data_IF_584770184754
#
_entry.id   IF_584770184754
#
_cell.length_a   1.000
_cell.length_b   1.000
_cell.length_c   1.000
_cell.angle_alpha   90.00
_cell.angle_beta   90.00
_cell.angle_gamma   90.00
#
_symmetry.space_group_name_H-M   'P 1'
#
loop_
_entity.id
_entity.type
_entity.pdbx_description
1 polymer ?
#
# COMPACT_ATOMS: atom_id res chain seq x y z
N UNK A 1 3.94 -15.82 19.84
CA UNK A 1 5.04 -15.52 18.81
C UNK A 1 4.44 -14.32 18.08
N UNK A 2 4.86 -13.00 18.24
CA UNK A 2 4.33 -11.43 18.24
C UNK A 2 5.37 -11.29 16.37
N UNK A 3 4.30 -11.28 15.46
CA UNK A 3 4.90 -10.98 13.96
C UNK A 3 5.25 -9.34 14.65
N UNK A 4 6.19 -9.28 14.34
CA UNK A 4 6.98 -7.58 14.30
C UNK A 4 6.47 -7.38 13.01
N UNK A 5 6.11 -5.85 13.31
CA UNK A 5 6.12 -5.04 12.40
C UNK A 5 6.97 -4.95 11.42
N UNK A 6 6.56 -5.26 10.37
CA UNK A 6 7.42 -5.16 9.21
C UNK A 6 7.28 -3.57 8.20
N UNK A 7 8.66 -2.72 8.74
CA UNK A 7 8.81 -1.68 8.38
C UNK A 7 9.04 -1.47 6.86
N UNK A 8 8.39 -1.23 5.69
CA UNK A 8 8.83 -0.74 4.63
C UNK A 8 9.68 0.61 4.47
N UNK A 9 10.44 1.06 4.58
CA UNK A 9 10.44 2.32 4.25
C UNK A 9 11.24 2.89 3.09
N UNK A 10 10.84 3.88 2.82
CA UNK A 10 10.59 5.18 2.21
C UNK A 10 11.58 5.23 0.93
N UNK A 11 11.27 5.62 -0.35
CA UNK A 11 11.90 5.91 -1.83
C UNK A 11 12.82 7.77 -1.26
N UNK A 12 13.19 8.04 -0.21
CA UNK A 12 13.61 9.48 -0.43
C UNK A 12 15.47 9.11 0.25
N UNK A 13 15.59 7.48 0.33
CA UNK A 13 17.33 6.72 0.04
C UNK A 13 17.29 5.93 -0.54
N UNK A 14 17.23 6.00 -2.10
CA UNK A 14 17.31 5.34 -2.84
C UNK A 14 17.41 3.74 -2.74
N UNK A 15 16.29 2.92 -3.40
CA UNK A 15 15.87 1.61 -3.96
C UNK A 15 15.43 1.98 -4.58
N UNK A 16 16.30 1.43 -5.73
CA UNK A 16 16.43 1.73 -7.25
C UNK A 16 15.46 0.64 -8.04
N UNK A 17 14.73 0.38 -7.87
CA UNK A 17 14.06 -0.46 -8.88
C UNK A 17 12.32 -0.08 -8.95
N UNK A 18 12.21 -0.23 -9.84
CA UNK A 18 10.91 0.25 -10.20
C UNK A 18 9.78 -0.76 -10.50
N UNK A 19 10.59 -1.77 -9.13
CA UNK A 19 9.43 -2.33 -8.71
C UNK A 19 8.50 -2.14 -7.13
N UNK A 20 8.95 -1.05 -6.75
CA UNK A 20 8.81 0.00 -5.25
C UNK A 20 6.90 0.57 -5.38
N UNK A 21 6.20 -0.06 -6.10
CA UNK A 21 5.04 0.51 -6.27
C UNK A 21 4.05 -0.19 -5.19
N UNK A 22 3.39 0.63 -4.55
CA UNK A 22 2.56 0.14 -2.79
C UNK A 22 1.80 -1.10 -3.57
N UNK A 23 1.18 -1.74 -4.60
CA UNK A 23 1.19 -3.18 -4.93
C UNK A 23 2.06 -3.68 -4.50
N UNK A 24 3.29 -3.63 -5.16
CA UNK A 24 4.51 -4.51 -4.49
C UNK A 24 4.40 -4.72 -3.10
N UNK A 25 4.22 -3.75 -2.39
CA UNK A 25 4.63 -3.73 -1.15
C UNK A 25 3.23 -4.82 -0.43
N UNK A 26 2.40 -4.18 -1.04
CA UNK A 26 1.06 -5.65 -0.59
C UNK A 26 1.26 -6.76 -0.63
N UNK A 27 1.66 -6.97 -1.95
CA UNK A 27 2.22 -8.35 -2.62
C UNK A 27 3.54 -8.91 -1.37
N UNK A 28 4.28 -8.43 -1.02
CA UNK A 28 5.48 -8.89 -0.22
C UNK A 28 5.07 -8.67 1.32
N UNK A 29 3.86 -8.31 1.50
CA UNK A 29 3.82 -7.93 2.94
C UNK A 29 2.90 -8.83 3.78
N UNK A 30 3.20 -10.06 4.65
CA UNK A 30 2.59 -10.59 5.10
C UNK A 30 0.94 -10.78 5.52
N UNK A 31 0.70 -11.50 5.93
CA UNK A 31 -0.89 -11.22 6.13
C UNK A 31 -0.87 -10.97 7.99
N UNK A 32 -1.83 -9.94 8.00
CA UNK A 32 -1.59 -9.40 9.84
C UNK A 32 -0.58 -8.22 9.56
N UNK A 33 0.55 -7.94 8.41
CA UNK A 33 1.43 -7.18 8.29
C UNK A 33 0.72 -5.21 8.14
N UNK A 34 1.82 -4.48 8.03
CA UNK A 34 1.36 -3.25 7.84
C UNK A 34 2.25 -2.43 6.51
N UNK A 35 1.81 -1.69 5.34
CA UNK A 35 2.55 -1.36 4.53
C UNK A 35 2.42 0.42 5.00
N UNK A 36 3.37 0.76 5.24
CA UNK A 36 3.83 2.20 5.25
C UNK A 36 4.30 3.10 4.22
N UNK A 37 3.39 4.01 3.98
CA UNK A 37 3.80 5.01 2.94
C UNK A 37 4.28 6.32 2.88
N UNK A 38 5.35 6.81 2.32
CA UNK A 38 5.59 8.68 2.51
C UNK A 38 4.82 9.02 2.11
N UNK A 39 5.54 10.49 2.41
CA UNK A 39 4.91 11.28 1.70
C UNK A 39 5.60 11.62 0.32
N UNK A 40 4.13 11.51 -0.80
CA UNK A 40 4.77 11.78 -2.09
C UNK A 40 3.07 11.59 -2.36
N UNK A 41 3.56 11.63 -4.35
CA UNK A 41 2.87 11.64 -5.27
C UNK A 41 2.80 10.19 -5.90
N UNK A 42 1.72 9.42 -5.70
CA UNK A 42 2.19 7.76 -5.89
C UNK A 42 0.97 7.72 -7.21
N UNK A 43 1.70 8.01 -8.64
CA UNK A 43 0.97 7.73 -9.67
C UNK A 43 1.62 6.19 -10.62
N UNK A 44 0.87 6.04 -11.80
CA UNK A 44 1.13 5.02 -12.97
C UNK A 44 0.70 3.52 -12.47
N UNK A 45 0.77 2.56 -12.91
CA UNK A 45 0.64 1.36 -12.64
C UNK A 45 1.44 0.52 -11.24
N UNK A 46 0.64 -0.13 -10.57
CA UNK A 46 1.56 -0.43 -9.41
C UNK A 46 0.91 0.44 -8.62
N UNK A 47 0.25 1.64 -8.37
CA UNK A 47 0.30 2.90 -7.62
C UNK A 47 -1.24 3.14 -7.37
N UNK A 48 -1.98 2.42 -8.05
CA UNK A 48 -3.67 2.59 -8.59
C UNK A 48 -3.88 1.24 -8.23
N UNK A 49 -5.36 1.18 -8.77
CA UNK A 49 -6.28 -0.22 -8.58
C UNK A 49 -5.62 -1.18 -7.40
N UNK A 50 -5.19 -0.64 -6.60
CA UNK A 50 -4.57 -1.38 -4.80
C UNK A 50 -5.55 -2.41 -4.38
N UNK A 51 -5.14 -3.75 -4.41
CA UNK A 51 -5.60 -5.26 -4.12
C UNK A 51 -4.58 -5.81 -3.09
N UNK A 52 -5.55 -6.48 -1.61
CA UNK A 52 -4.85 -6.90 -1.05
C UNK A 52 -4.74 -8.68 -0.92
N UNK A 53 -5.27 -8.72 -1.96
CA UNK A 53 -5.32 -10.45 -2.83
C UNK A 53 -5.61 -11.25 -1.26
N UNK A 54 -6.63 -11.28 -0.56
CA UNK A 54 -7.03 -12.00 -0.10
C UNK A 54 -6.32 -12.03 1.49
N UNK A 55 -5.62 -11.02 1.83
CA UNK A 55 -4.40 -10.55 2.84
C UNK A 55 -5.17 -9.17 4.16
N UNK A 56 -5.44 -10.10 5.44
CA UNK A 56 -5.60 -8.86 6.25
C UNK A 56 -4.36 -8.01 6.25
N UNK A 57 -4.16 -6.61 5.34
CA UNK A 57 -3.20 -5.60 5.19
C UNK A 57 -3.12 -4.57 5.99
N UNK A 58 -2.76 -3.50 6.91
CA UNK A 58 -2.77 -2.53 7.32
C UNK A 58 -2.29 -1.16 6.25
N UNK A 59 -2.60 -0.07 4.82
CA UNK A 59 -2.00 0.48 4.51
C UNK A 59 -1.72 2.15 5.36
N UNK A 60 -0.95 2.62 5.17
CA UNK A 60 -1.10 3.66 6.29
C UNK A 60 0.02 4.78 5.83
N UNK A 61 -0.23 6.07 6.19
CA UNK A 61 0.27 7.51 5.92
C UNK A 61 1.40 7.21 6.84
N UNK A 62 2.57 7.77 6.56
CA UNK A 62 4.03 7.46 7.43
C UNK A 62 3.59 9.28 8.10
N UNK A 63 2.95 10.04 7.79
CA UNK A 63 3.00 11.69 8.76
C UNK A 63 1.52 12.04 8.42
N UNK A 64 0.68 11.26 8.23
CA UNK A 64 -0.68 11.20 7.89
C UNK A 64 -1.31 11.64 6.51
N UNK A 65 -2.64 12.06 6.46
CA UNK A 65 -3.21 11.78 4.89
C UNK A 65 -3.01 12.99 4.13
N UNK A 66 -2.55 13.88 4.59
CA UNK A 66 -2.30 15.16 3.67
C UNK A 66 -1.14 15.34 2.88
N UNK A 67 -0.26 14.09 2.85
CA UNK A 67 1.25 14.63 2.52
C UNK A 67 1.14 12.80 1.36
N UNK A 68 0.64 12.16 1.43
CA UNK A 68 0.36 10.70 1.22
C UNK A 68 -0.65 10.65 0.16
N UNK A 69 -0.32 10.79 -1.61
CA UNK A 69 -1.35 11.23 -2.42
C UNK A 69 -1.23 9.51 -3.65
N UNK A 70 -2.38 9.04 -3.72
CA UNK A 70 -2.71 8.47 -5.04
C UNK A 70 -3.38 8.86 -5.92
N UNK A 71 -2.57 9.62 -7.00
CA UNK A 71 -3.13 9.98 -8.13
C UNK A 71 -3.60 9.01 -8.99
N UNK A 72 -4.86 8.74 -9.56
CA UNK A 72 -5.43 7.81 -10.46
C UNK A 72 -5.06 8.50 -11.64
N UNK A 73 -4.91 9.88 -11.52
CA UNK A 73 -4.65 10.39 -13.05
C UNK A 73 -5.68 10.33 -13.92
N UNK A 74 -7.18 10.42 -13.61
CA UNK A 74 -8.87 10.14 -14.16
C UNK A 74 -8.84 9.02 -14.94
N UNK A 75 -7.71 7.92 -14.80
CA UNK A 75 -7.97 6.75 -15.57
C UNK A 75 -8.64 5.37 -14.83
N UNK A 76 -8.58 5.58 -13.54
CA UNK A 76 -9.08 4.02 -12.97
C UNK A 76 -8.94 4.48 -11.27
N UNK A 77 -9.46 3.45 -10.39
CA UNK A 77 -9.74 3.79 -8.87
C UNK A 77 -8.37 3.61 -8.20
N UNK A 78 -8.33 4.08 -7.24
CA UNK A 78 -7.02 4.19 -6.07
C UNK A 78 -7.03 2.24 -5.59
N UNK A 79 -8.34 2.32 -4.91
CA UNK A 79 -8.49 0.77 -4.28
C UNK A 79 -9.74 -0.16 -4.64
N UNK A 80 -9.09 -1.42 -5.00
CA UNK A 80 -10.81 -2.75 -5.49
C UNK A 80 -10.31 -3.75 -4.63
N UNK A 81 -11.65 -3.23 -3.83
CA UNK A 81 -12.19 -3.70 -3.21
C UNK A 81 -12.99 -5.98 -3.64
N UNK A 82 -12.86 -6.48 -3.69
CA UNK A 82 -13.46 -7.87 -4.48
C UNK A 82 -13.93 -8.05 -3.07
N UNK A 83 -15.91 -8.66 -4.10
CA UNK A 83 -16.36 -9.41 -2.68
C UNK A 83 -16.28 -10.60 -2.28
N UNK A 84 -14.72 -11.31 -3.54
CA UNK A 84 -14.73 -12.58 -3.35
C UNK A 84 -13.01 -12.60 -2.83
N UNK A 85 -12.52 -13.66 -2.03
CA UNK A 85 -11.48 -14.04 -1.38
C UNK A 85 -10.70 -12.97 -0.75
N UNK A 86 -11.41 -11.78 -0.15
CA UNK A 86 -10.91 -10.55 1.00
C UNK A 86 -11.50 -11.24 2.30
N UNK A 87 -10.23 -11.11 3.08
CA UNK A 87 -10.08 -11.48 4.86
C UNK A 87 -10.96 -9.91 5.05
N UNK A 88 -12.01 -10.31 6.35
CA UNK A 88 -12.59 -9.10 6.80
C UNK A 88 -11.17 -7.85 7.35
N UNK A 89 -11.35 -7.83 7.75
CA UNK A 89 -10.53 -6.30 8.82
C UNK A 89 -9.64 -5.77 8.03
N UNK A 90 -9.14 -5.83 6.38
CA UNK A 90 -8.17 -4.95 6.02
C UNK A 90 -8.40 -3.11 6.63
N UNK A 91 -7.67 -2.28 6.63
CA UNK A 91 -7.55 -0.86 6.46
C UNK A 91 -6.67 -0.34 6.20
N UNK A 92 -7.13 0.78 5.54
CA UNK A 92 -6.80 1.80 5.07
C UNK A 92 -6.50 3.50 5.27
N UNK A 93 -5.54 3.83 6.03
CA UNK A 93 -5.08 5.32 6.56
C UNK A 93 -4.17 6.01 5.93
N UNK A 94 -5.22 6.36 4.44
CA UNK A 94 -4.21 7.79 3.45
C UNK A 94 -4.76 8.68 3.68
#
# INVERSE_FOLDING_TARGET
>A
MGLGSVTVYNANEGFNCATDTIQWEINACPDGGTVTCADGIYTGVGNKNLSWSGKHITVRSQNGAANCIINCQNSERAFNFYNTGQKLGFVVYL
#
